data_IF_959859691381
#
_entry.id   IF_959859691381
#
_cell.length_a   1.000
_cell.length_b   1.000
_cell.length_c   1.000
_cell.angle_alpha   90.00
_cell.angle_beta   90.00
_cell.angle_gamma   90.00
#
_symmetry.space_group_name_H-M   'P 1'
#
loop_
_entity.id
_entity.type
_entity.pdbx_description
1 polymer ?
#
# COMPACT_ATOMS: atom_id res chain seq x y z
N UNK A 1 -36.64 18.92 5.16
CA UNK A 1 -37.27 17.82 4.55
C UNK A 1 -36.27 16.87 3.80
N UNK A 2 -36.40 14.90 4.02
CA UNK A 2 -35.35 14.17 3.90
C UNK A 2 -34.56 13.69 5.16
N UNK A 3 -34.98 12.88 5.96
CA UNK A 3 -34.20 11.79 7.04
C UNK A 3 -35.29 10.68 7.17
N UNK A 4 -35.93 9.92 6.05
CA UNK A 4 -36.12 8.65 6.35
C UNK A 4 -35.79 7.42 5.10
N UNK A 5 -35.17 7.09 5.31
CA UNK A 5 -35.07 5.58 4.49
C UNK A 5 -33.93 4.78 5.24
N UNK A 6 -33.44 4.18 6.38
CA UNK A 6 -32.23 3.42 6.51
C UNK A 6 -32.73 2.44 8.04
N UNK A 7 -34.03 2.04 8.84
CA UNK A 7 -34.54 1.47 9.55
C UNK A 7 -34.72 0.05 9.12
N UNK A 8 -35.54 -0.18 7.80
CA UNK A 8 -36.39 -1.46 7.45
C UNK A 8 -35.83 -2.68 7.41
N UNK A 9 -33.95 -2.76 6.61
CA UNK A 9 -33.15 -3.97 6.57
C UNK A 9 -32.95 -4.72 7.61
N UNK A 10 -32.08 -3.84 8.90
CA UNK A 10 -32.03 -4.68 9.84
C UNK A 10 -33.55 -5.28 10.56
N UNK A 11 -34.76 -5.20 10.68
CA UNK A 11 -35.07 -5.77 11.27
C UNK A 11 -35.76 -6.86 10.29
N UNK A 12 -36.13 -6.74 9.14
CA UNK A 12 -36.61 -8.30 8.24
C UNK A 12 -34.95 -8.81 8.43
N UNK A 13 -34.01 -8.72 8.69
CA UNK A 13 -32.75 -9.58 8.87
C UNK A 13 -32.87 -10.51 10.46
N UNK A 14 -32.87 -9.59 11.30
CA UNK A 14 -33.39 -10.48 12.50
C UNK A 14 -34.37 -11.00 12.92
N UNK A 15 -35.87 -10.97 11.95
CA UNK A 15 -36.63 -11.46 11.90
C UNK A 15 -36.58 -12.92 10.85
N UNK A 16 -36.23 -12.79 9.82
CA UNK A 16 -35.71 -14.58 9.43
C UNK A 16 -34.33 -15.12 9.95
N UNK A 17 -33.75 -14.84 10.79
CA UNK A 17 -32.89 -15.40 11.47
C UNK A 17 -33.01 -16.48 12.37
N UNK A 18 -34.00 -15.56 13.75
CA UNK A 18 -34.86 -15.94 14.39
C UNK A 18 -35.87 -17.30 14.06
N UNK A 19 -36.95 -17.45 12.75
CA UNK A 19 -37.46 -18.12 12.01
C UNK A 19 -36.79 -19.10 11.59
N UNK A 20 -35.72 -19.29 10.98
CA UNK A 20 -35.00 -20.34 11.09
C UNK A 20 -34.19 -21.07 12.53
N UNK A 21 -34.00 -20.49 13.06
CA UNK A 21 -33.63 -20.98 14.33
C UNK A 21 -34.35 -21.80 15.21
N UNK A 22 -35.42 -21.38 15.72
CA UNK A 22 -36.98 -21.83 16.26
C UNK A 22 -37.36 -23.04 15.80
N UNK A 23 -36.91 -23.70 14.67
CA UNK A 23 -37.62 -25.13 13.86
C UNK A 23 -36.80 -26.39 14.13
N UNK A 24 -35.88 -26.13 15.27
CA UNK A 24 -34.44 -26.90 15.49
C UNK A 24 -34.72 -26.94 16.88
N UNK A 25 -35.19 -28.78 17.13
CA UNK A 25 -35.98 -29.67 18.51
C UNK A 25 -35.14 -29.06 19.83
N UNK A 26 -33.69 -29.32 19.74
CA UNK A 26 -32.53 -29.45 20.44
C UNK A 26 -31.75 -27.97 20.75
N UNK A 27 -31.93 -27.70 22.44
CA UNK A 27 -30.55 -26.54 22.70
C UNK A 27 -29.19 -26.54 22.03
N UNK A 28 -28.90 -27.93 21.80
CA UNK A 28 -27.44 -27.52 21.38
C UNK A 28 -27.37 -27.30 20.00
N UNK A 29 -28.35 -27.39 18.81
CA UNK A 29 -28.28 -27.59 17.31
C UNK A 29 -28.48 -26.39 17.31
N UNK A 30 -29.93 -25.26 18.46
CA UNK A 30 -29.83 -23.69 18.08
C UNK A 30 -28.57 -23.11 18.11
N UNK A 31 -27.62 -23.74 19.12
CA UNK A 31 -26.16 -23.60 19.68
C UNK A 31 -25.38 -23.29 18.55
N UNK A 32 -24.96 -24.28 17.59
CA UNK A 32 -24.66 -24.17 16.37
C UNK A 32 -24.78 -23.74 14.56
N UNK A 33 -26.06 -23.02 15.11
CA UNK A 33 -26.86 -22.43 14.09
C UNK A 33 -26.38 -21.03 14.27
N UNK A 34 -26.28 -20.43 15.69
CA UNK A 34 -26.08 -19.21 16.09
C UNK A 34 -24.85 -18.93 16.04
N UNK A 35 -23.45 -19.87 16.04
CA UNK A 35 -22.45 -19.75 15.53
C UNK A 35 -21.87 -19.45 14.12
N UNK A 36 -22.70 -20.61 13.40
CA UNK A 36 -22.31 -20.15 11.58
C UNK A 36 -22.93 -19.38 11.55
N UNK A 37 -23.83 -18.55 11.88
CA UNK A 37 -24.51 -16.59 11.38
C UNK A 37 -23.44 -15.82 11.72
N UNK A 38 -22.41 -16.10 13.00
CA UNK A 38 -21.83 -14.74 13.74
C UNK A 38 -20.58 -15.07 12.53
N UNK A 39 -19.87 -16.07 11.68
CA UNK A 39 -19.24 -15.94 10.66
C UNK A 39 -19.49 -14.74 9.59
N UNK A 40 -20.49 -14.92 9.40
CA UNK A 40 -21.43 -13.83 8.49
C UNK A 40 -21.23 -12.30 8.89
N UNK A 41 -21.53 -12.31 10.22
CA UNK A 41 -21.82 -11.00 10.35
C UNK A 41 -20.42 -9.83 10.61
N UNK A 42 -19.52 -10.86 11.07
CA UNK A 42 -17.95 -10.14 11.85
C UNK A 42 -17.65 -9.94 9.87
N UNK A 43 -17.48 -10.83 9.09
CA UNK A 43 -16.96 -10.17 7.90
C UNK A 43 -17.75 -8.87 7.57
N UNK A 44 -18.73 -8.47 7.73
CA UNK A 44 -19.69 -7.31 7.30
C UNK A 44 -19.96 -5.84 8.17
N UNK A 45 -19.79 -6.30 9.13
CA UNK A 45 -19.02 -5.14 10.22
C UNK A 45 -18.07 -4.64 10.78
N UNK A 46 -17.37 -3.88 10.22
CA UNK A 46 -15.14 -3.71 10.97
C UNK A 46 -15.34 -2.70 11.77
N UNK A 47 -16.25 -3.42 12.95
CA UNK A 47 -16.49 -2.33 14.26
C UNK A 47 -16.61 -3.39 15.38
N UNK A 48 -15.72 -3.39 16.32
CA UNK A 48 -15.42 -3.93 17.62
C UNK A 48 -16.38 -3.51 18.51
N UNK A 49 -17.15 -2.40 18.71
CA UNK A 49 -18.43 -1.96 19.62
C UNK A 49 -19.42 -2.58 19.29
N UNK A 50 -20.10 -3.26 18.28
CA UNK A 50 -21.31 -3.50 17.96
C UNK A 50 -21.52 -5.26 18.25
N UNK A 51 -20.96 -5.67 17.97
CA UNK A 51 -19.99 -7.34 18.77
C UNK A 51 -20.11 -6.77 20.19
N UNK A 52 -19.56 -6.52 20.62
CA UNK A 52 -19.61 -6.09 22.51
C UNK A 52 -21.34 -6.41 22.99
N UNK A 53 -22.41 -5.06 22.29
CA UNK A 53 -23.17 -4.93 22.57
C UNK A 53 -24.26 -6.24 22.28
N UNK A 54 -24.05 -7.04 21.04
CA UNK A 54 -25.06 -8.09 21.03
C UNK A 54 -24.43 -9.27 21.97
N UNK A 55 -23.13 -9.82 22.34
CA UNK A 55 -22.74 -10.42 23.42
C UNK A 55 -23.67 -10.02 24.88
N UNK A 56 -23.84 -8.92 25.56
CA UNK A 56 -24.07 -8.27 26.85
C UNK A 56 -25.78 -8.72 26.68
N UNK A 57 -26.29 -8.47 25.44
CA UNK A 57 -28.09 -8.68 25.26
C UNK A 57 -28.02 -10.31 25.27
N UNK A 58 -27.03 -11.15 24.88
CA UNK A 58 -27.33 -12.45 24.66
C UNK A 58 -27.30 -12.71 26.23
N UNK A 59 -25.95 -12.88 26.80
CA UNK A 59 -26.03 -12.99 28.37
C UNK A 59 -27.24 -12.69 29.11
N UNK A 60 -27.55 -12.08 28.95
CA UNK A 60 -28.98 -11.21 29.72
C UNK A 60 -30.13 -13.10 29.77
N UNK A 61 -30.25 -12.97 28.46
CA UNK A 61 -31.55 -14.20 28.66
C UNK A 61 -31.27 -15.37 28.80
N UNK A 62 -29.53 -15.83 28.96
CA UNK A 62 -29.38 -17.20 29.57
C UNK A 62 -29.59 -16.85 30.92
N UNK A 63 -29.44 -15.91 31.67
CA UNK A 63 -29.62 -15.68 32.83
C UNK A 63 -31.07 -16.36 33.40
N UNK A 64 -31.80 -16.13 32.61
CA UNK A 64 -33.31 -16.65 33.16
C UNK A 64 -33.63 -18.29 33.40
N UNK A 65 -32.95 -19.09 32.59
CA UNK A 65 -32.60 -20.21 32.83
C UNK A 65 -31.83 -21.02 34.15
N UNK A 66 -31.22 -20.20 34.63
CA UNK A 66 -30.81 -21.66 35.78
C UNK A 66 -28.99 -21.89 35.52
N UNK A 67 -28.70 -21.70 33.72
CA UNK A 67 -27.30 -21.81 33.45
C UNK A 67 -26.21 -20.76 33.35
N UNK A 68 -26.36 -20.14 34.30
CA UNK A 68 -25.39 -19.30 35.24
C UNK A 68 -23.80 -20.15 35.38
N UNK A 69 -23.42 -21.17 35.36
CA UNK A 69 -22.58 -21.91 35.86
C UNK A 69 -21.91 -22.42 34.28
N UNK A 70 -22.89 -22.30 33.41
CA UNK A 70 -22.46 -22.84 32.39
C UNK A 70 -22.05 -21.78 31.22
N UNK A 71 -22.75 -20.58 31.46
CA UNK A 71 -22.17 -18.62 30.78
C UNK A 71 -21.05 -18.41 31.61
N UNK A 72 -20.86 -18.48 32.80
CA UNK A 72 -19.41 -18.58 33.07
C UNK A 72 -18.68 -18.97 32.84
N UNK A 73 -18.22 -20.60 32.23
CA UNK A 73 -17.28 -21.11 31.47
C UNK A 73 -16.91 -20.63 30.53
N UNK A 74 -18.36 -20.84 29.48
CA UNK A 74 -18.57 -20.39 28.41
C UNK A 74 -17.82 -18.94 28.08
N UNK A 75 -18.60 -18.18 28.44
CA UNK A 75 -17.55 -16.61 28.79
C UNK A 75 -16.09 -16.32 29.12
N UNK A 76 -15.58 -17.44 30.16
CA UNK A 76 -14.33 -17.55 30.14
C UNK A 76 -13.31 -18.08 28.96
N UNK A 77 -13.79 -18.70 28.45
CA UNK A 77 -13.32 -19.48 26.95
C UNK A 77 -13.33 -18.74 25.86
N UNK A 78 -14.06 -17.55 25.50
CA UNK A 78 -14.24 -16.67 24.53
C UNK A 78 -13.14 -15.56 25.38
N UNK A 79 -13.10 -15.44 26.15
CA UNK A 79 -12.34 -14.01 26.24
C UNK A 79 -10.77 -14.71 26.43
N UNK A 80 -10.58 -16.01 26.90
CA UNK A 80 -9.01 -16.52 26.60
C UNK A 80 -8.86 -16.40 24.81
N UNK A 81 -9.65 -17.14 24.11
CA UNK A 81 -9.69 -16.84 23.19
C UNK A 81 -9.53 -15.19 22.11
N UNK A 82 -10.03 -14.82 22.52
CA UNK A 82 -9.92 -13.41 22.18
C UNK A 82 -8.25 -12.58 22.76
N UNK A 83 -7.76 -12.61 24.05
CA UNK A 83 -6.49 -12.39 23.94
C UNK A 83 -5.57 -13.14 23.85
N UNK A 84 -5.80 -14.38 23.03
CA UNK A 84 -4.54 -15.17 22.03
C UNK A 84 -4.89 -14.20 20.74
N UNK A 85 -5.92 -13.74 20.14
CA UNK A 85 -5.52 -13.47 18.72
C UNK A 85 -5.75 -11.95 19.28
N UNK A 86 -5.53 -11.51 20.07
CA UNK A 86 -5.48 -9.99 20.15
C UNK A 86 -3.91 -9.95 20.29
N UNK A 87 -3.43 -11.05 21.10
CA UNK A 87 -1.38 -11.10 21.08
C UNK A 87 -0.54 -11.30 19.74
N UNK A 88 -1.58 -11.69 18.82
CA UNK A 88 -0.49 -12.17 17.43
C UNK A 88 -0.61 -11.03 16.46
N UNK A 89 -2.08 -9.99 16.47
CA UNK A 89 -1.72 -9.13 16.00
C UNK A 89 -1.05 -7.59 16.46
N UNK A 90 -0.96 -7.38 17.77
CA UNK A 90 0.13 -6.91 18.62
C UNK A 90 1.15 -6.95 18.23
N UNK A 91 1.89 -8.26 18.14
CA UNK A 91 3.10 -8.64 17.69
C UNK A 91 3.66 -8.30 16.41
N UNK A 92 2.75 -8.27 15.41
CA UNK A 92 2.47 -7.99 13.67
C UNK A 92 2.71 -6.91 13.81
N UNK A 93 2.00 -5.68 14.63
CA UNK A 93 2.50 -4.40 14.68
C UNK A 93 3.43 -3.70 14.85
N UNK A 94 4.11 -4.41 16.24
CA UNK A 94 5.08 -3.95 16.93
C UNK A 94 6.23 -4.41 15.96
N UNK A 95 6.39 -5.33 15.44
CA UNK A 95 7.32 -5.70 14.16
C UNK A 95 7.46 -4.56 12.96
N UNK A 96 6.25 -4.25 12.87
CA UNK A 96 5.97 -3.32 11.55
C UNK A 96 6.32 -2.24 12.26
N UNK A 97 6.14 -1.81 13.16
CA UNK A 97 6.57 -0.05 14.19
C UNK A 97 7.81 -0.03 14.35
N UNK A 98 8.76 -0.83 14.64
CA UNK A 98 10.00 -0.67 14.90
C UNK A 98 10.65 -0.82 13.17
N UNK A 99 10.39 -0.70 12.51
CA UNK A 99 10.94 -0.52 11.40
C UNK A 99 11.73 -1.64 10.40
N UNK A 100 11.77 -2.71 10.93
CA UNK A 100 12.02 -3.92 10.30
C UNK A 100 11.22 -4.54 9.08
N UNK A 101 9.80 -4.22 8.87
CA UNK A 101 9.39 -4.50 7.51
C UNK A 101 9.23 -2.77 7.22
N UNK A 102 9.92 -2.39 6.62
CA UNK A 102 10.01 -1.24 5.67
C UNK A 102 9.50 -1.84 4.47
N UNK A 103 7.87 -1.54 4.08
CA UNK A 103 7.63 -2.33 2.90
C UNK A 103 8.76 -1.74 1.33
N UNK A 104 9.23 -0.31 1.77
CA UNK A 104 9.49 0.38 0.72
C UNK A 104 11.29 -0.12 0.53
N UNK A 105 10.97 -1.31 1.50
CA UNK A 105 12.81 -2.24 1.24
C UNK A 105 12.56 -3.44 0.48
N UNK A 106 11.28 -3.55 -0.11
CA UNK A 106 10.65 -4.99 -0.77
C UNK A 106 10.39 -5.29 -1.74
N UNK A 107 10.31 -3.97 -2.47
CA UNK A 107 10.16 -4.23 -4.15
C UNK A 107 11.52 -4.06 -4.60
N UNK A 108 11.97 -4.78 -5.19
CA UNK A 108 13.55 -4.78 -5.55
C UNK A 108 13.29 -3.92 -6.65
N UNK A 109 12.58 -3.03 -7.24
CA UNK A 109 12.92 -2.32 -8.38
C UNK A 109 12.20 -0.73 -7.85
N UNK A 110 12.86 0.73 -7.73
CA UNK A 110 12.48 2.01 -7.08
C UNK A 110 12.86 3.04 -7.37
N UNK A 111 12.27 3.80 -8.10
CA UNK A 111 12.87 5.21 -8.33
C UNK A 111 12.10 6.50 -7.82
N UNK A 112 13.04 6.97 -6.80
CA UNK A 112 12.83 8.06 -6.17
C UNK A 112 13.62 9.29 -6.36
N UNK A 113 12.90 10.73 -6.10
CA UNK A 113 13.20 11.85 -6.72
C UNK A 113 12.94 12.99 -5.55
N UNK A 114 13.66 13.99 -5.38
CA UNK A 114 13.05 14.97 -4.93
C UNK A 114 11.61 15.65 -5.46
N UNK A 115 11.29 16.66 -4.75
CA UNK A 115 10.19 17.13 -4.80
C UNK A 115 10.14 18.24 -6.27
N UNK A 116 9.50 18.34 -7.10
CA UNK A 116 9.62 18.71 -8.22
C UNK A 116 10.03 17.86 -9.64
N UNK A 117 10.61 16.77 -9.70
CA UNK A 117 10.71 16.34 -10.57
C UNK A 117 10.57 14.94 -10.12
N UNK A 118 9.17 14.31 -10.28
CA UNK A 118 8.81 12.98 -9.64
C UNK A 118 8.45 11.74 -10.78
N UNK A 119 9.45 10.62 -10.27
CA UNK A 119 9.51 9.61 -10.56
C UNK A 119 7.84 9.03 -11.52
N UNK A 120 7.56 8.87 -12.39
CA UNK A 120 6.03 8.17 -12.74
C UNK A 120 6.34 6.73 -13.20
N UNK A 121 7.77 6.06 -13.04
CA UNK A 121 7.71 4.49 -13.49
C UNK A 121 9.01 4.04 -12.46
N UNK A 122 8.75 2.78 -12.46
CA UNK A 122 10.37 1.99 -11.71
C UNK A 122 11.53 2.31 -12.64
N UNK A 123 12.71 2.10 -12.26
CA UNK A 123 13.61 2.35 -12.94
C UNK A 123 13.90 0.90 -13.55
N UNK A 124 14.32 1.03 -15.23
CA UNK A 124 15.07 -0.34 -15.47
C UNK A 124 16.33 0.07 -15.67
N UNK A 125 16.83 -1.43 -14.99
CA UNK A 125 18.15 -1.36 -14.66
C UNK A 125 18.80 -2.17 -15.46
N UNK A 126 19.58 -2.11 -16.89
CA UNK A 126 20.18 -3.37 -17.93
C UNK A 126 21.46 -3.45 -17.50
N UNK A 127 22.22 -4.52 -18.01
CA UNK A 127 23.80 -4.69 -18.29
C UNK A 127 24.69 -3.39 -18.62
N UNK A 128 23.62 -2.79 -19.66
CA UNK A 128 24.24 -1.23 -20.16
C UNK A 128 23.62 -0.26 -19.90
N UNK A 129 23.07 -0.05 -18.91
CA UNK A 129 22.67 1.46 -17.91
C UNK A 129 21.42 1.08 -17.39
N UNK A 130 21.15 2.31 -16.81
CA UNK A 130 19.76 2.91 -16.00
C UNK A 130 18.59 3.71 -16.66
N UNK A 131 17.74 3.30 -16.98
CA UNK A 131 16.53 4.41 -17.62
C UNK A 131 15.21 4.70 -16.58
N UNK A 132 15.37 5.97 -16.10
CA UNK A 132 14.48 6.56 -15.43
C UNK A 132 13.09 7.27 -15.94
N UNK A 133 12.05 7.11 -16.08
CA UNK A 133 11.27 8.31 -15.87
C UNK A 133 10.74 9.24 -15.09
N UNK A 134 11.46 10.16 -15.53
CA UNK A 134 10.81 11.36 -14.34
C UNK A 134 9.41 12.69 -15.01
N UNK A 135 8.67 13.04 -14.67
CA UNK A 135 8.05 14.30 -14.44
C UNK A 135 8.40 15.39 -13.99
N UNK A 136 8.49 16.92 -14.91
CA UNK A 136 8.46 17.87 -15.00
C UNK A 136 7.36 18.31 -13.95
N UNK A 137 7.46 18.64 -13.18
CA UNK A 137 6.62 19.26 -11.81
C UNK A 137 7.20 20.64 -11.23
N UNK A 138 8.04 20.93 -11.95
CA UNK A 138 8.54 22.63 -11.20
C UNK A 138 7.46 23.77 -11.42
N UNK A 139 6.88 23.56 -12.23
CA UNK A 139 5.37 24.75 -12.56
C UNK A 139 6.51 25.66 -13.98
N UNK A 140 7.63 25.42 -14.78
CA UNK A 140 8.02 25.77 -15.28
C UNK A 140 8.90 24.93 -16.70
N UNK A 141 8.68 25.32 -17.87
CA UNK A 141 9.91 24.35 -18.63
C UNK A 141 11.28 24.64 -18.15
N UNK A 142 12.21 23.35 -18.41
CA UNK A 142 13.07 22.78 -17.41
C UNK A 142 14.20 22.21 -19.10
N UNK A 143 15.00 22.66 -19.24
CA UNK A 143 16.11 22.01 -20.13
C UNK A 143 16.82 21.16 -19.41
N UNK A 144 16.49 19.59 -19.19
CA UNK A 144 17.87 18.42 -18.98
C UNK A 144 18.84 18.84 -19.59
N UNK A 145 20.67 18.81 -18.95
CA UNK A 145 21.65 19.08 -19.35
C UNK A 145 22.26 18.36 -19.40
N UNK A 146 22.29 17.42 -18.29
CA UNK A 146 23.06 16.15 -17.26
C UNK A 146 22.57 15.71 -16.68
N UNK A 147 22.90 13.91 -16.74
CA UNK A 147 23.01 12.88 -15.56
C UNK A 147 24.05 12.15 -15.65
N UNK A 148 24.11 11.67 -14.22
CA UNK A 148 25.19 11.19 -14.22
C UNK A 148 24.82 10.59 -12.48
N UNK A 149 25.45 9.32 -11.96
CA UNK A 149 25.62 8.52 -11.00
C UNK A 149 27.09 8.23 -10.26
N UNK A 150 27.04 8.08 -9.21
CA UNK A 150 28.31 7.45 -8.57
C UNK A 150 28.80 6.01 -9.38
N UNK A 151 27.97 5.21 -9.47
CA UNK A 151 27.99 4.06 -9.78
C UNK A 151 28.08 3.92 -11.24
N UNK A 152 27.34 4.45 -11.79
CA UNK A 152 26.90 5.04 -13.19
C UNK A 152 27.22 6.57 -13.72
N UNK A 153 28.90 6.40 -14.33
CA UNK A 153 29.18 7.74 -14.36
C UNK A 153 29.84 7.44 -16.56
N UNK A 154 29.38 6.84 -17.14
CA UNK A 154 29.13 6.61 -18.50
C UNK A 154 28.55 8.12 -19.24
N UNK A 155 27.93 7.36 -20.01
CA UNK A 155 27.48 8.59 -21.26
C UNK A 155 26.05 8.44 -21.04
N UNK A 156 25.34 9.45 -20.85
CA UNK A 156 23.67 9.75 -20.68
C UNK A 156 23.14 10.46 -21.91
N UNK A 157 22.10 10.42 -21.56
CA UNK A 157 21.07 10.97 -22.64
C UNK A 157 19.34 10.90 -22.55
N UNK A 158 18.74 11.80 -23.10
CA UNK A 158 17.41 11.51 -22.87
C UNK A 158 16.36 11.91 -23.88
N UNK A 159 15.54 11.95 -23.71
CA UNK A 159 14.21 12.31 -24.33
C UNK A 159 13.29 12.80 -23.78
N UNK A 160 12.57 14.36 -24.29
CA UNK A 160 11.23 14.54 -23.65
C UNK A 160 9.94 13.55 -24.41
N UNK A 161 9.38 13.38 -23.67
CA UNK A 161 7.72 12.55 -24.21
C UNK A 161 8.46 10.99 -23.84
N UNK A 162 7.04 10.69 -23.88
CA UNK A 162 7.10 8.82 -23.66
C UNK A 162 7.43 8.32 -25.10
N UNK A 163 7.56 8.88 -26.32
CA UNK A 163 7.79 8.41 -27.29
C UNK A 163 9.33 8.86 -27.69
N UNK A 164 10.56 8.07 -28.05
CA UNK A 164 11.35 8.39 -29.02
C UNK A 164 12.78 7.39 -28.40
N UNK A 165 14.01 7.34 -28.98
CA UNK A 165 15.23 6.51 -28.98
C UNK A 165 15.92 7.41 -28.33
N UNK A 166 16.60 7.07 -27.10
CA UNK A 166 17.30 7.51 -26.35
C UNK A 166 18.58 6.87 -26.96
N UNK A 167 19.45 8.37 -26.99
CA UNK A 167 20.65 8.64 -27.63
C UNK A 167 21.48 8.84 -26.25
N UNK A 168 22.30 7.42 -26.37
CA UNK A 168 23.63 7.25 -25.09
C UNK A 168 24.77 7.89 -26.13
N UNK A 169 25.17 7.64 -28.08
CA UNK A 169 26.42 7.94 -28.03
C UNK A 169 26.81 9.73 -27.79
N UNK A 170 27.61 9.63 -26.97
CA UNK A 170 28.72 11.25 -26.71
C UNK A 170 27.86 12.27 -25.70
N UNK A 171 28.44 13.06 -25.87
CA UNK A 171 28.11 13.89 -24.97
C UNK A 171 26.26 14.15 -24.70
N UNK A 172 26.00 14.21 -23.41
CA UNK A 172 24.72 14.68 -23.24
C UNK A 172 24.16 15.78 -24.47
N UNK A 173 23.10 15.74 -24.94
CA UNK A 173 21.83 16.43 -25.76
C UNK A 173 21.11 16.99 -25.03
N UNK A 174 21.24 18.34 -24.24
CA UNK A 174 20.45 18.80 -23.84
C UNK A 174 18.81 19.05 -24.64
N UNK A 175 18.00 18.96 -23.67
CA UNK A 175 16.23 19.05 -24.46
C UNK A 175 15.30 19.85 -23.42
N UNK A 176 14.36 20.23 -23.72
CA UNK A 176 13.56 20.59 -23.29
C UNK A 176 12.57 20.38 -22.45
N UNK A 177 12.28 20.14 -21.15
CA UNK A 177 10.64 19.70 -21.01
C UNK A 177 9.36 20.38 -20.62
N UNK A 178 8.40 20.74 -20.91
CA UNK A 178 7.42 21.59 -20.64
C UNK A 178 6.83 21.11 -19.12
N UNK A 179 6.21 21.90 -18.48
CA UNK A 179 5.49 21.43 -17.03
C UNK A 179 4.31 20.45 -17.02
N UNK A 180 4.73 19.74 -16.44
CA UNK A 180 3.88 17.94 -16.20
C UNK A 180 4.12 17.07 -17.00
N UNK A 181 5.10 17.39 -18.35
CA UNK A 181 5.49 16.45 -19.60
C UNK A 181 6.24 15.26 -18.39
N UNK A 182 6.28 14.36 -19.15
CA UNK A 182 7.15 12.81 -18.62
C UNK A 182 8.12 13.08 -20.04
N UNK A 183 9.54 12.95 -19.36
CA UNK A 183 10.66 12.32 -19.94
C UNK A 183 10.94 11.65 -19.30
N UNK A 184 12.57 10.76 -20.24
CA UNK A 184 13.36 9.58 -19.93
C UNK A 184 14.89 10.30 -19.77
N UNK A 185 15.43 9.64 -19.35
CA UNK A 185 16.89 9.48 -19.41
C UNK A 185 17.41 8.31 -18.62
N UNK A 186 18.64 7.87 -19.46
CA UNK A 186 19.31 7.18 -19.41
C UNK A 186 20.67 7.38 -19.40
N UNK A 187 21.36 6.59 -18.15
CA UNK A 187 22.87 6.90 -17.76
C UNK A 187 23.54 5.31 -17.68
N UNK A 188 24.59 5.13 -19.10
CA UNK A 188 24.95 4.43 -19.47
C UNK A 188 26.33 3.70 -18.45
N UNK A 189 26.06 2.41 -17.66
CA UNK A 189 27.20 1.93 -17.36
C UNK A 189 27.20 0.34 -17.50
N UNK A 190 28.38 -0.23 -17.23
CA UNK A 190 28.78 -1.45 -17.25
C UNK A 190 28.33 -2.77 -16.05
N UNK A 191 27.33 -3.22 -15.90
CA UNK A 191 26.61 -3.84 -14.68
C UNK A 191 26.65 -5.13 -15.28
N UNK A 192 26.69 -6.65 -13.97
CA UNK A 192 26.73 -7.62 -14.36
C UNK A 192 24.97 -7.76 -14.03
N UNK A 193 24.73 -9.16 -14.79
CA UNK A 193 23.01 -9.47 -14.89
C UNK A 193 23.07 -10.12 -13.63
N UNK A 194 22.04 -9.83 -12.99
CA UNK A 194 21.77 -10.83 -11.50
C UNK A 194 22.01 -10.02 -10.67
N UNK A 195 22.46 -9.39 -10.00
CA UNK A 195 23.07 -8.91 -8.71
C UNK A 195 22.41 -7.29 -8.79
N UNK A 196 22.45 -6.72 -7.32
CA UNK A 196 21.39 -5.61 -6.96
C UNK A 196 21.94 -4.53 -7.49
N UNK A 197 21.61 -3.73 -7.98
CA UNK A 197 21.91 -2.17 -8.18
C UNK A 197 21.33 -1.20 -6.97
N UNK A 198 22.17 -0.45 -6.79
CA UNK A 198 21.62 0.53 -6.00
C UNK A 198 23.18 2.09 -6.11
N UNK A 199 21.97 3.03 -6.65
CA UNK A 199 23.18 4.45 -7.01
C UNK A 199 21.90 5.72 -6.88
N UNK A 200 22.68 6.51 -7.00
CA UNK A 200 21.90 7.67 -6.97
C UNK A 200 22.56 8.63 -8.18
N UNK A 201 21.47 8.78 -8.96
CA UNK A 201 21.16 9.71 -10.16
C UNK A 201 21.03 11.03 -10.04
N UNK A 202 22.11 11.85 -10.08
CA UNK A 202 22.15 13.31 -10.30
C UNK A 202 21.45 13.78 -11.57
N UNK A 203 20.46 14.49 -11.88
CA UNK A 203 19.57 14.85 -13.29
C UNK A 203 20.07 16.53 -12.94
N UNK A 204 21.18 17.05 -13.78
CA UNK A 204 20.99 18.60 -14.02
C UNK A 204 20.14 19.18 -14.62
N UNK A 205 19.27 19.93 -14.28
CA UNK A 205 18.76 20.98 -15.39
C UNK A 205 18.46 22.67 -14.96
N UNK A 206 18.48 23.07 -15.94
CA UNK A 206 18.47 24.63 -16.16
C UNK A 206 16.68 25.17 -16.24
N UNK A 207 16.12 26.02 -15.48
CA UNK A 207 14.94 26.82 -15.45
C UNK A 207 15.25 27.28 -17.09
N UNK A 208 14.03 27.33 -17.92
CA UNK A 208 14.36 28.38 -19.22
C UNK A 208 14.11 29.84 -18.71
N UNK A 209 13.42 30.00 -17.95
CA UNK A 209 12.97 31.25 -17.46
C UNK A 209 14.18 32.18 -16.88
N UNK A 210 14.60 31.85 -15.97
CA UNK A 210 16.23 32.24 -15.15
C UNK A 210 17.01 32.15 -15.56
N UNK A 211 17.44 31.25 -16.11
CA UNK A 211 18.74 30.26 -16.67
C UNK A 211 19.68 29.96 -15.67
N UNK A 212 18.82 29.73 -14.16
CA UNK A 212 19.30 29.23 -13.11
C UNK A 212 19.62 27.34 -12.94
N UNK A 213 20.92 27.10 -12.57
CA UNK A 213 21.05 25.72 -12.74
C UNK A 213 20.77 25.04 -11.38
N UNK A 214 20.04 24.00 -11.52
CA UNK A 214 19.56 22.95 -10.46
C UNK A 214 20.30 21.69 -10.55
N UNK A 215 19.94 20.90 -9.80
CA UNK A 215 20.43 19.33 -9.70
C UNK A 215 19.24 18.50 -8.63
N UNK A 216 18.86 17.15 -9.02
CA UNK A 216 17.53 16.82 -8.76
C UNK A 216 18.15 15.53 -8.35
N UNK A 217 18.71 14.68 -6.90
CA UNK A 217 18.93 13.60 -6.82
C UNK A 217 17.72 12.43 -6.97
N UNK A 218 18.36 11.19 -7.90
CA UNK A 218 17.01 10.39 -7.60
C UNK A 218 17.70 8.71 -7.64
N UNK A 219 17.51 8.61 -6.82
CA UNK A 219 17.42 6.65 -5.64
C UNK A 219 17.19 5.88 -6.69
N UNK A 220 18.17 5.23 -7.23
CA UNK A 220 17.25 4.02 -8.16
C UNK A 220 18.22 2.81 -8.03
N UNK A 221 16.99 1.81 -7.21
CA UNK A 221 17.28 0.69 -6.74
C UNK A 221 16.54 -0.25 -7.55
N UNK A 222 17.18 -1.64 -7.99
CA UNK A 222 17.16 -2.06 -8.95
C UNK A 222 17.54 -3.82 -9.06
N UNK A 223 17.13 -4.65 -9.82
CA UNK A 223 17.93 -5.70 -10.25
C UNK A 223 18.09 -5.73 -11.19
N UNK A 224 19.73 -6.03 -11.67
CA UNK A 224 19.68 -5.79 -13.09
C UNK A 224 19.47 -6.93 -14.12
N UNK A 225 18.60 -6.62 -14.97
CA UNK A 225 18.15 -7.65 -16.09
C UNK A 225 19.73 -8.38 -17.06
#
# INVERSE_FOLDING_TARGET
MNNIFFYNHDILAKTSINVLCDSIITTQDQFKCLFSTKDILFEKHKGVPVVQNAISYFLHDLKKEGLEKQITIKKREIELQINKKTKEIAEIAALAYFGVLDPARLLPERCQSSAGMDCIDKAAVSTSGVVIALRNNEGFTTEITDASGAVCSGNSGGVAGTSGTITTAGSFVAFNTTNNEVFRVQVDCTLTSGEKFEDTITVTYKNTETGLSHEVPVDVRGRIA
#
